data_IF_568480523508
#
_entry.id   IF_568480523508
#
_cell.length_a   1.000
_cell.length_b   1.000
_cell.length_c   1.000
_cell.angle_alpha   90.00
_cell.angle_beta   90.00
_cell.angle_gamma   90.00
#
_symmetry.space_group_name_H-M   'P 1'
#
loop_
_entity.id
_entity.type
_entity.pdbx_description
1 polymer ?
#
# COMPACT_ATOMS: atom_id res chain seq x y z
N UNK A 1 5.03 10.38 -10.65
CA UNK A 1 3.76 9.61 -11.23
C UNK A 1 2.57 9.65 -11.62
N UNK A 2 2.58 9.70 -13.07
CA UNK A 2 1.02 9.98 -13.46
C UNK A 2 -0.11 9.08 -12.79
N UNK A 3 -0.97 10.45 -12.44
CA UNK A 3 -2.05 10.40 -11.23
C UNK A 3 -2.96 9.00 -12.05
N UNK A 4 -2.83 8.37 -13.26
CA UNK A 4 -4.02 7.31 -13.61
C UNK A 4 -3.32 6.17 -13.20
N UNK A 5 -1.75 6.01 -12.97
CA UNK A 5 -1.15 5.09 -12.56
C UNK A 5 -1.25 4.79 -11.00
N UNK A 6 -0.93 6.15 -10.36
CA UNK A 6 -1.23 6.24 -8.58
C UNK A 6 -2.49 5.88 -8.69
N UNK A 7 -3.65 6.11 -8.77
CA UNK A 7 -5.00 5.47 -9.14
C UNK A 7 -5.36 3.98 -8.89
N UNK A 8 -4.57 3.29 -9.57
CA UNK A 8 -4.59 2.39 -10.32
C UNK A 8 -3.80 1.25 -9.19
N UNK A 9 -2.75 1.74 -9.01
CA UNK A 9 -1.77 1.45 -7.84
C UNK A 9 -2.74 1.23 -6.13
N UNK A 10 -3.37 2.54 -6.09
CA UNK A 10 -4.08 2.73 -4.49
C UNK A 10 -5.35 1.25 -4.78
N UNK A 11 -5.90 1.31 -5.90
CA UNK A 11 -7.25 0.78 -5.83
C UNK A 11 -6.79 -0.54 -5.88
N UNK A 12 -5.47 -1.19 -6.55
CA UNK A 12 -5.53 -2.80 -6.26
C UNK A 12 -4.54 -3.07 -5.08
N UNK A 13 -3.61 -2.16 -4.34
CA UNK A 13 -3.31 -2.18 -2.88
C UNK A 13 -4.28 -2.87 -1.96
N UNK A 14 -5.59 -1.44 -1.73
CA UNK A 14 -6.96 -2.04 -1.15
C UNK A 14 -7.53 -3.21 -1.66
N UNK A 15 -7.67 -3.71 -2.67
CA UNK A 15 -8.02 -5.01 -2.90
C UNK A 15 -7.01 -6.38 -2.18
N UNK A 16 -5.94 -6.09 -2.61
CA UNK A 16 -5.25 -7.22 -2.41
C UNK A 16 -4.79 -7.34 -0.30
N UNK A 17 -4.88 -5.91 -0.05
CA UNK A 17 -4.91 -5.74 1.62
C UNK A 17 -6.15 -5.98 2.20
N UNK A 18 -7.21 -5.37 1.71
CA UNK A 18 -8.45 -5.67 2.15
C UNK A 18 -9.42 -5.81 2.04
N UNK A 19 -9.46 -6.35 0.82
CA UNK A 19 -10.81 -6.30 -0.29
C UNK A 19 -11.05 -5.22 -0.13
N UNK A 20 -11.26 -3.90 -0.10
CA UNK A 20 -11.85 -2.82 0.21
C UNK A 20 -12.68 -2.39 2.06
N UNK A 21 -12.33 -3.01 2.34
CA UNK A 21 -13.07 -3.08 4.24
C UNK A 21 -12.15 -1.95 5.16
N UNK A 22 -12.93 -0.63 5.11
CA UNK A 22 -12.46 -0.07 6.40
C UNK A 22 -12.05 -0.62 7.36
N UNK A 23 -13.26 -1.90 8.03
CA UNK A 23 -13.05 -2.60 9.46
C UNK A 23 -12.27 -3.45 9.52
N UNK A 24 -11.32 -3.96 8.22
CA UNK A 24 -10.39 -4.75 8.28
C UNK A 24 -9.27 -5.06 9.43
N UNK A 25 -9.27 -6.03 10.29
CA UNK A 25 -8.08 -6.17 11.34
C UNK A 25 -7.33 -7.35 10.95
N UNK A 26 -6.22 -7.28 11.02
CA UNK A 26 -4.97 -8.56 11.48
C UNK A 26 -4.27 -8.61 12.84
N UNK A 27 -5.11 -9.15 13.31
CA UNK A 27 -4.10 -9.31 14.55
C UNK A 27 -3.00 -9.38 14.93
N UNK A 28 -2.42 -10.58 14.13
CA UNK A 28 -1.06 -10.91 13.69
C UNK A 28 0.06 -10.12 13.89
N UNK A 29 -0.12 -8.93 12.56
CA UNK A 29 0.42 -7.76 12.62
C UNK A 29 -0.23 -6.56 12.97
N UNK A 30 -1.43 -6.24 13.87
CA UNK A 30 -1.61 -5.19 14.20
C UNK A 30 -2.20 -4.05 12.73
N UNK A 31 -2.45 -4.93 11.63
CA UNK A 31 -2.30 -4.17 10.67
C UNK A 31 -4.12 -4.15 10.33
N UNK A 32 -4.47 -2.83 10.09
CA UNK A 32 -5.99 -2.12 10.09
C UNK A 32 -5.91 -1.43 8.95
N UNK A 33 -7.40 -1.27 8.60
CA UNK A 33 -8.22 -0.41 7.90
C UNK A 33 -7.67 -1.31 6.38
N UNK A 34 -8.29 0.07 5.04
CA UNK A 34 -8.03 -0.58 3.85
C UNK A 34 -6.85 -0.92 3.21
N UNK A 35 -5.90 -0.18 3.85
CA UNK A 35 -4.32 -0.33 3.13
C UNK A 35 -3.36 -0.70 4.57
N UNK A 36 -4.24 -1.52 5.33
CA UNK A 36 -3.35 -2.35 6.53
C UNK A 36 -2.50 -1.75 7.33
N UNK A 37 -2.47 -0.40 7.75
CA UNK A 37 -1.28 -0.11 8.24
C UNK A 37 -0.98 -0.68 9.48
N UNK A 38 0.32 -0.53 9.46
CA UNK A 38 0.30 -1.12 11.05
C UNK A 38 1.12 0.24 11.91
N UNK A 39 1.41 -0.10 13.50
CA UNK A 39 2.14 0.67 13.77
C UNK A 39 2.52 1.38 14.06
N UNK A 40 3.95 0.47 13.40
CA UNK A 40 5.53 1.09 12.92
C UNK A 40 5.53 1.95 11.73
N UNK A 41 4.39 1.88 11.07
CA UNK A 41 4.34 2.87 9.57
C UNK A 41 2.98 4.48 10.24
N UNK A 42 2.71 4.04 11.41
CA UNK A 42 1.77 4.85 12.00
C UNK A 42 2.91 5.89 12.41
N UNK A 43 3.62 5.20 13.50
CA UNK A 43 4.95 6.54 13.79
C UNK A 43 5.92 6.76 12.42
N UNK A 44 6.18 5.89 11.45
CA UNK A 44 7.00 6.30 10.21
C UNK A 44 6.16 7.83 9.87
N UNK A 45 4.81 7.82 9.71
CA UNK A 45 4.13 8.80 8.78
C UNK A 45 4.31 10.13 9.62
N UNK A 46 4.16 10.03 11.08
CA UNK A 46 3.97 10.96 12.00
C UNK A 46 5.50 11.62 12.67
N UNK A 47 6.66 10.89 12.12
CA UNK A 47 7.65 11.39 12.19
C UNK A 47 8.22 11.95 10.56
N UNK A 48 7.75 11.89 9.93
CA UNK A 48 7.68 12.60 8.03
C UNK A 48 7.13 13.85 8.32
N UNK A 49 6.07 13.91 9.63
CA UNK A 49 5.21 15.28 9.43
C UNK A 49 3.44 15.09 9.73
N UNK A 50 3.52 13.78 9.16
CA UNK A 50 1.93 13.53 8.58
C UNK A 50 1.41 13.19 9.49
N UNK A 51 0.11 14.11 9.97
CA UNK A 51 -0.48 13.75 11.11
C UNK A 51 -1.50 12.51 10.97
N UNK A 52 -1.40 11.19 11.88
CA UNK A 52 -2.10 10.29 11.68
C UNK A 52 -2.10 9.79 13.19
N UNK A 53 -3.01 9.12 13.23
CA UNK A 53 -3.39 8.26 14.44
C UNK A 53 -3.66 6.91 14.12
N UNK A 54 -3.37 5.62 15.76
CA UNK A 54 -4.01 4.26 15.31
C UNK A 54 -5.57 4.11 14.55
N UNK A 55 -6.35 5.16 15.44
CA UNK A 55 -7.60 5.32 14.59
C UNK A 55 -8.08 5.60 13.60
N UNK A 56 -7.24 6.79 12.76
CA UNK A 56 -7.19 7.02 11.55
C UNK A 56 -7.10 5.57 10.34
N UNK A 57 -6.43 4.95 10.77
CA UNK A 57 -6.39 3.49 9.99
C UNK A 57 -7.94 3.18 9.66
N UNK A 58 -8.70 3.53 10.19
CA UNK A 58 -10.09 2.58 9.68
C UNK A 58 -10.97 3.55 9.37
N UNK A 59 -10.46 4.95 8.18
CA UNK A 59 -10.81 5.91 7.68
C UNK A 59 -9.83 5.82 6.57
N UNK A 60 -10.91 5.43 5.39
CA UNK A 60 -10.78 4.98 3.91
C UNK A 60 -9.39 6.21 3.28
N UNK A 61 -10.22 7.63 3.66
CA UNK A 61 -10.19 8.70 3.08
C UNK A 61 -8.71 9.23 3.62
N UNK A 62 -8.58 9.23 4.74
CA UNK A 62 -7.27 9.15 5.50
C UNK A 62 -5.90 8.40 5.34
N UNK A 63 -6.29 7.30 5.15
CA UNK A 63 -5.31 6.10 4.79
C UNK A 63 -5.13 6.38 3.43
N UNK A 64 -5.50 6.76 2.70
CA UNK A 64 -5.30 7.07 1.17
C UNK A 64 -4.20 8.70 0.79
N UNK A 65 -5.30 9.50 1.90
CA UNK A 65 -4.05 10.44 2.13
C UNK A 65 -2.72 10.54 2.75
N UNK A 66 -2.96 9.84 3.75
CA UNK A 66 -1.82 9.52 4.28
C UNK A 66 -0.30 8.64 3.23
N UNK A 67 -1.06 8.06 2.45
CA UNK A 67 -0.54 7.46 1.62
C UNK A 67 0.40 8.12 0.91
N UNK A 68 -0.70 8.79 0.01
CA UNK A 68 -0.03 10.05 -0.90
C UNK A 68 0.83 11.20 -0.58
N UNK A 69 1.13 11.31 0.53
CA UNK A 69 1.68 12.35 1.04
C UNK A 69 3.63 11.84 1.56
N UNK A 70 3.23 10.19 1.86
CA UNK A 70 4.18 9.27 2.03
C UNK A 70 4.94 9.48 0.67
N UNK A 71 3.97 9.37 -0.13
CA UNK A 71 4.59 9.06 -1.58
C UNK A 71 5.88 10.23 -2.05
N UNK A 72 4.57 11.23 -1.96
CA UNK A 72 5.29 12.63 -2.00
C UNK A 72 6.47 13.43 -1.43
N UNK A 73 6.72 12.82 -0.09
CA UNK A 73 7.52 13.19 0.57
C UNK A 73 8.77 12.82 0.45
N UNK A 74 8.71 11.17 0.31
CA UNK A 74 9.94 9.92 0.03
C UNK A 74 9.88 10.35 -1.22
N UNK A 75 9.51 11.00 -2.57
CA UNK A 75 9.53 11.37 -4.16
C UNK A 75 10.04 9.71 -5.05
N UNK A 76 9.04 9.12 -4.37
CA UNK A 76 8.86 7.75 -4.75
C UNK A 76 8.24 8.08 -6.02
N UNK A 77 8.79 7.47 -7.63
CA UNK A 77 8.13 7.17 -8.78
C UNK A 77 8.01 5.76 -9.42
N UNK A 78 8.74 4.64 -8.93
CA UNK A 78 8.02 3.46 -9.43
C UNK A 78 7.18 2.65 -8.41
N UNK A 79 6.19 2.25 -8.82
CA UNK A 79 4.97 1.49 -8.15
C UNK A 79 5.22 0.10 -7.93
N UNK A 80 6.44 -0.86 -8.08
CA UNK A 80 6.68 -1.80 -7.38
C UNK A 80 7.28 -1.49 -6.46
N UNK A 81 7.82 -0.64 -6.32
CA UNK A 81 9.10 0.24 -5.17
C UNK A 81 7.81 0.53 -3.94
N UNK A 82 6.97 1.05 -4.43
CA UNK A 82 6.30 2.50 -3.24
C UNK A 82 5.42 0.98 -2.76
N UNK A 83 4.90 -0.04 -3.28
CA UNK A 83 3.72 -0.86 -2.87
C UNK A 83 4.78 -2.01 -1.84
N UNK A 84 6.21 -2.20 -2.33
CA UNK A 84 6.60 -3.26 -1.39
C UNK A 84 7.64 -2.71 -0.27
N UNK A 85 7.80 -1.26 -0.19
CA UNK A 85 8.65 -0.66 0.46
C UNK A 85 7.16 -0.42 1.79
N UNK A 86 5.59 -0.09 1.23
CA UNK A 86 4.31 0.30 2.23
C UNK A 86 4.11 -1.46 2.89
N UNK A 87 4.62 -2.14 1.92
CA UNK A 87 3.59 -3.51 2.79
C UNK A 87 4.87 -4.34 3.54
N UNK A 88 6.29 -3.69 3.27
CA UNK A 88 7.25 -4.73 3.72
C UNK A 88 8.37 -3.65 4.53
N UNK A 89 7.98 -2.50 4.84
CA UNK A 89 8.62 -1.40 5.33
C UNK A 89 9.93 -0.97 4.30
N UNK A 90 11.25 -0.37 4.99
CA UNK A 90 11.69 0.63 4.46
C UNK A 90 13.16 -0.38 3.70
N UNK A 91 12.66 -1.72 3.57
CA UNK A 91 13.69 -2.63 2.75
C UNK A 91 13.30 -3.69 2.18
N UNK A 92 11.73 -3.23 2.38
CA UNK A 92 10.30 -4.38 1.66
C UNK A 92 10.84 -4.64 0.24
N UNK A 93 11.49 -3.67 -0.88
CA UNK A 93 12.04 -3.70 -2.14
C UNK A 93 12.47 -5.11 -1.97
N UNK A 94 13.15 -5.72 -0.99
CA UNK A 94 14.26 -6.45 -1.18
C UNK A 94 13.82 -7.68 -0.90
N UNK A 95 12.56 -7.92 -0.12
CA UNK A 95 12.25 -9.29 0.59
C UNK A 95 10.95 -9.68 -0.94
N UNK A 96 11.44 -11.79 -0.72
CA UNK A 96 10.97 -12.23 -1.54
C UNK A 96 8.90 -12.03 -0.83
N UNK A 97 9.07 -12.06 0.51
CA UNK A 97 7.76 -12.38 0.40
C UNK A 97 6.85 -10.88 0.17
N UNK A 98 7.77 -9.34 -0.23
CA UNK A 98 6.82 -8.23 -0.97
C UNK A 98 6.96 -8.68 -2.43
N UNK A 99 7.56 -9.63 -2.91
CA UNK A 99 7.52 -9.57 -4.54
C UNK A 99 6.24 -10.71 -4.94
N UNK A 100 6.23 -11.37 -4.24
CA UNK A 100 4.55 -12.22 -3.90
C UNK A 100 3.24 -11.28 -4.01
N UNK A 101 3.34 -10.32 -2.93
CA UNK A 101 2.63 -9.05 -3.08
C UNK A 101 2.56 -8.58 -4.13
N UNK A 102 3.51 -7.70 -4.19
CA UNK A 102 3.74 -6.98 -5.74
C UNK A 102 3.26 -7.78 -6.86
N UNK A 103 3.37 -9.15 -7.14
CA UNK A 103 2.30 -10.13 -8.35
C UNK A 103 1.03 -9.41 -8.22
N UNK A 104 0.52 -9.57 -7.24
CA UNK A 104 -0.86 -10.07 -6.70
C UNK A 104 -1.23 -8.48 -7.23
N UNK A 105 -0.75 -7.14 -7.01
CA UNK A 105 -1.03 -6.07 -7.15
C UNK A 105 -0.86 -6.22 -8.70
N UNK A 106 0.32 -6.12 -9.16
CA UNK A 106 0.20 -5.88 -10.35
C UNK A 106 -0.49 -6.90 -11.77
N UNK A 107 -1.12 -7.88 -11.24
CA UNK A 107 -2.05 -8.36 -11.82
C UNK A 107 -3.17 -7.84 -12.05
N UNK A 108 -3.49 -6.79 -11.13
CA UNK A 108 -4.88 -5.96 -11.06
C UNK A 108 -4.44 -4.47 -11.39
N UNK A 109 -3.44 -4.19 -11.83
CA UNK A 109 -2.96 -2.97 -12.33
C UNK A 109 -3.17 -3.35 -14.16
N UNK A 110 -2.90 -4.46 -14.40
CA UNK A 110 -2.02 -4.90 -16.07
C UNK A 110 -2.23 -6.36 -16.14
N UNK A 111 -3.78 -6.41 -16.07
CA UNK A 111 -4.65 -7.80 -16.78
C UNK A 111 -4.36 -8.18 -17.79
N UNK A 112 -4.27 -7.47 -18.54
CA UNK A 112 -3.52 -7.94 -20.04
C UNK A 112 -2.19 -8.60 -20.02
N UNK A 113 -1.03 -8.05 -19.23
CA UNK A 113 0.08 -8.33 -19.41
C UNK A 113 -0.27 -9.66 -18.67
N UNK A 114 -0.92 -10.03 -17.36
CA UNK A 114 -1.05 -11.30 -16.70
C UNK A 114 -1.29 -12.47 -17.88
N UNK A 115 -2.59 -12.26 -18.80
CA UNK A 115 -3.06 -13.02 -19.37
C UNK A 115 -2.53 -13.44 -20.69
N UNK A 116 -1.32 -12.65 -21.55
CA UNK A 116 -0.40 -12.76 -21.80
C UNK A 116 0.43 -13.75 -21.50
N UNK A 117 1.01 -13.82 -20.05
CA UNK A 117 2.17 -15.10 -19.71
C UNK A 117 1.09 -16.16 -19.38
N UNK A 118 -0.04 -16.00 -19.30
CA UNK A 118 -1.03 -17.58 -19.12
C UNK A 118 -0.56 -18.49 -20.03
N UNK A 119 -0.99 -17.88 -21.85
CA UNK A 119 -0.79 -18.40 -22.96
C UNK A 119 0.51 -19.53 -22.96
#
# INVERSE_FOLDING_TARGET
MKGLILFKLISAMIIVESGGNPNAFNSKEDAAGVLQIRPIMVAELNRLGIEFSLDDRYSKTKSVNAFKQWIKIKNYTDPEIIARKWNGGPKGHLKASTLKYWIKVRNLIYPKYHKCHLK
#
